data_IF_506716826022
#
_entry.id   IF_506716826022
#
_cell.length_a   1.000
_cell.length_b   1.000
_cell.length_c   1.000
_cell.angle_alpha   90.00
_cell.angle_beta   90.00
_cell.angle_gamma   90.00
#
_symmetry.space_group_name_H-M   'P 1'
#
loop_
_entity.id
_entity.type
_entity.pdbx_description
1 polymer ?
#
# COMPACT_ATOMS: atom_id res chain seq x y z
N UNK A 1 7.18 -3.03 -22.75
CA UNK A 1 7.47 -4.21 -22.22
C UNK A 1 6.23 -4.90 -21.83
N UNK A 2 4.95 -4.92 -21.27
CA UNK A 2 3.98 -5.19 -21.24
C UNK A 2 3.29 -6.42 -22.40
N UNK A 3 3.68 -5.98 -23.63
CA UNK A 3 2.74 -6.71 -24.61
C UNK A 3 4.17 -8.17 -24.69
N UNK A 4 5.25 -7.89 -24.51
CA UNK A 4 6.00 -8.67 -24.65
C UNK A 4 6.03 -10.20 -23.13
N UNK A 5 5.59 -9.56 -22.45
CA UNK A 5 5.50 -10.17 -21.35
C UNK A 5 4.02 -10.69 -21.20
N UNK A 6 3.16 -10.56 -21.63
CA UNK A 6 1.70 -11.54 -22.45
C UNK A 6 2.19 -12.79 -23.53
N UNK A 7 3.07 -12.12 -24.47
CA UNK A 7 3.03 -13.21 -25.48
C UNK A 7 4.08 -14.09 -25.14
N UNK A 8 4.86 -13.79 -24.02
CA UNK A 8 5.72 -15.07 -22.94
C UNK A 8 4.79 -15.87 -23.06
N UNK A 9 4.01 -16.40 -22.55
CA UNK A 9 2.91 -17.47 -22.53
C UNK A 9 2.61 -17.71 -20.70
N UNK A 10 3.86 -16.63 -20.00
CA UNK A 10 3.80 -16.62 -18.99
C UNK A 10 3.31 -15.83 -18.08
N UNK A 11 2.58 -16.47 -16.78
CA UNK A 11 1.72 -15.28 -16.10
C UNK A 11 3.01 -14.45 -15.28
N UNK A 12 3.33 -13.23 -15.44
CA UNK A 12 4.32 -12.73 -14.65
C UNK A 12 3.21 -11.27 -14.26
N UNK A 13 3.49 -11.09 -13.10
CA UNK A 13 3.10 -9.66 -12.23
C UNK A 13 3.71 -8.37 -12.80
N UNK A 14 3.34 -7.54 -13.65
CA UNK A 14 4.33 -6.45 -13.95
C UNK A 14 4.18 -5.02 -12.97
N UNK A 15 4.87 -5.11 -12.20
CA UNK A 15 4.94 -3.71 -11.85
C UNK A 15 5.90 -2.56 -12.84
N UNK A 16 5.42 -1.68 -12.47
CA UNK A 16 5.90 -0.21 -13.47
C UNK A 16 6.26 0.81 -12.46
N UNK A 17 7.58 0.69 -12.78
CA UNK A 17 8.52 1.97 -11.65
C UNK A 17 9.15 3.22 -12.48
N UNK A 18 8.56 4.20 -12.34
CA UNK A 18 8.92 5.60 -13.42
C UNK A 18 8.10 6.42 -12.49
N UNK A 19 8.18 6.65 -11.30
CA UNK A 19 8.11 7.67 -9.99
C UNK A 19 6.71 8.23 -10.56
N UNK A 20 5.73 8.07 -10.60
CA UNK A 20 4.18 9.18 -10.78
C UNK A 20 4.80 9.88 -11.93
N UNK A 21 5.62 10.12 -12.97
CA UNK A 21 5.96 10.69 -13.98
C UNK A 21 4.85 10.55 -15.23
N UNK A 22 4.10 11.32 -15.77
CA UNK A 22 2.50 11.81 -15.99
C UNK A 22 1.74 10.43 -16.05
N UNK A 23 1.70 10.60 -14.32
CA UNK A 23 0.15 10.24 -13.68
C UNK A 23 -0.25 8.44 -13.81
N UNK A 24 0.81 7.75 -13.73
CA UNK A 24 0.40 6.27 -13.97
C UNK A 24 -1.02 5.84 -13.53
N UNK A 25 -1.59 6.52 -12.90
CA UNK A 25 -3.12 5.82 -12.29
C UNK A 25 -3.38 5.93 -13.30
N UNK A 26 -3.23 6.71 -14.36
CA UNK A 26 -4.89 7.58 -15.37
C UNK A 26 -4.48 6.52 -16.61
N UNK A 27 -3.30 5.82 -16.48
CA UNK A 27 -3.38 5.12 -17.93
C UNK A 27 -2.73 3.72 -17.47
N UNK A 28 -1.45 3.38 -16.58
CA UNK A 28 -0.99 2.12 -16.00
C UNK A 28 -1.83 0.33 -15.66
N UNK A 29 -2.59 1.23 -15.14
CA UNK A 29 -3.95 0.05 -15.28
C UNK A 29 -4.35 -0.77 -16.35
N UNK A 30 -4.09 -0.25 -17.71
CA UNK A 30 -4.40 -0.75 -18.65
C UNK A 30 -3.25 -1.87 -19.71
N UNK A 31 -1.92 -1.71 -18.63
CA UNK A 31 -0.92 -2.19 -19.08
C UNK A 31 0.12 -3.14 -18.31
N UNK A 32 -0.25 -2.92 -16.90
CA UNK A 32 0.42 -3.52 -15.35
C UNK A 32 -0.31 -3.95 -14.16
N UNK A 33 0.35 -4.73 -13.67
CA UNK A 33 -0.42 -4.49 -12.21
C UNK A 33 0.01 -3.87 -10.96
N UNK A 34 0.87 -3.07 -11.33
CA UNK A 34 1.04 -1.96 -10.02
C UNK A 34 2.28 -0.95 -10.74
N UNK A 35 1.96 0.16 -10.46
CA UNK A 35 2.97 1.44 -10.78
C UNK A 35 2.98 2.63 -9.05
N UNK A 36 4.68 2.76 -9.39
CA UNK A 36 4.68 3.59 -8.80
C UNK A 36 3.94 5.33 -8.94
N UNK A 37 3.66 5.80 -7.70
CA UNK A 37 2.79 7.12 -7.62
C UNK A 37 3.81 8.18 -7.31
N UNK A 38 4.89 7.80 -6.45
CA UNK A 38 6.20 9.04 -5.98
C UNK A 38 7.64 8.41 -6.27
N UNK A 39 8.74 8.97 -6.17
CA UNK A 39 9.88 9.16 -5.88
C UNK A 39 9.60 7.77 -4.89
N UNK A 40 11.68 7.77 -4.79
CA UNK A 40 11.59 6.43 -4.04
C UNK A 40 11.63 7.12 -2.10
N UNK A 41 11.01 5.98 -1.49
CA UNK A 41 11.02 6.19 -0.29
C UNK A 41 12.52 6.04 0.47
N UNK A 42 12.25 6.96 1.93
CA UNK A 42 13.83 6.43 2.61
C UNK A 42 13.19 6.24 3.86
N UNK A 43 14.04 5.58 4.97
CA UNK A 43 13.95 5.18 6.08
C UNK A 43 13.25 6.45 6.80
N UNK A 44 12.83 7.53 6.57
CA UNK A 44 12.92 8.76 7.46
C UNK A 44 11.13 9.24 7.63
N UNK A 45 10.62 9.10 8.51
CA UNK A 45 9.36 9.51 8.76
C UNK A 45 8.39 10.55 7.83
N UNK A 46 9.48 11.44 7.42
CA UNK A 46 8.94 13.00 5.88
C UNK A 46 8.84 12.01 5.03
N UNK A 47 9.78 11.34 4.58
CA UNK A 47 9.66 10.62 2.84
C UNK A 47 8.47 9.64 2.98
N UNK A 48 8.29 8.90 4.10
CA UNK A 48 6.71 7.55 4.67
C UNK A 48 5.77 8.80 4.38
N UNK A 49 5.38 9.57 4.93
CA UNK A 49 4.50 10.38 5.03
C UNK A 49 4.30 11.42 3.82
N UNK A 50 5.46 12.04 3.08
CA UNK A 50 5.23 12.80 1.93
C UNK A 50 4.88 11.51 0.77
N UNK A 51 5.51 9.99 0.88
CA UNK A 51 5.31 9.22 -0.16
C UNK A 51 3.28 8.83 0.12
N UNK A 52 3.10 8.41 1.11
CA UNK A 52 1.52 8.20 1.57
C UNK A 52 0.71 9.51 0.82
N UNK A 53 0.90 10.60 1.56
CA UNK A 53 0.11 11.56 0.73
C UNK A 53 -0.32 12.64 -0.37
N UNK A 54 0.66 11.86 -0.99
CA UNK A 54 1.31 11.74 -2.68
C UNK A 54 0.49 10.73 -3.50
N UNK A 55 0.46 9.09 -2.50
CA UNK A 55 -0.31 8.28 -2.86
C UNK A 55 -1.97 8.41 -3.05
N UNK A 56 -2.47 9.47 -1.81
CA UNK A 56 -4.04 9.26 -1.48
C UNK A 56 -4.49 9.93 -2.27
N UNK A 57 -4.11 11.06 -3.48
CA UNK A 57 -4.76 11.64 -4.47
C UNK A 57 -4.88 10.59 -5.70
N UNK A 58 -4.29 9.34 -5.60
CA UNK A 58 -4.81 9.02 -6.55
C UNK A 58 -5.64 7.21 -6.46
N UNK A 59 -6.05 7.48 -5.19
CA UNK A 59 -7.07 6.04 -4.50
C UNK A 59 -8.15 5.85 -5.26
N UNK A 60 -8.91 6.96 -6.15
CA UNK A 60 -9.85 6.34 -7.50
C UNK A 60 -9.64 5.51 -8.58
N UNK A 61 -8.28 5.55 -8.75
CA UNK A 61 -7.97 4.72 -9.53
C UNK A 61 -7.45 3.55 -9.73
N UNK A 62 -7.32 2.95 -8.07
CA UNK A 62 -6.57 1.71 -7.64
C UNK A 62 -8.27 0.57 -7.86
N UNK A 63 -7.66 -0.58 -8.28
CA UNK A 63 -9.00 -1.22 -8.57
C UNK A 63 -8.34 -2.63 -8.72
N UNK A 64 -8.69 -3.67 -8.47
CA UNK A 64 -8.62 -5.27 -8.71
C UNK A 64 -7.96 -5.06 -10.44
N UNK A 65 -6.71 -5.55 -10.26
CA UNK A 65 -5.47 -5.90 -11.13
C UNK A 65 -4.26 -4.75 -11.22
N UNK A 66 -4.93 -3.81 -10.45
CA UNK A 66 -4.33 -2.52 -10.73
C UNK A 66 -3.86 -1.35 -9.46
N UNK A 67 -2.88 -1.75 -9.06
CA UNK A 67 -2.16 -1.04 -7.62
C UNK A 67 -1.49 0.21 -7.93
N UNK A 68 -1.98 1.59 -7.48
CA UNK A 68 -1.01 2.40 -6.98
C UNK A 68 -0.25 1.59 -5.95
N UNK A 69 1.09 2.06 -5.97
CA UNK A 69 2.43 2.02 -5.24
C UNK A 69 3.05 2.63 -4.35
N UNK A 70 2.79 2.86 -3.25
CA UNK A 70 3.81 3.56 -2.41
C UNK A 70 5.18 3.57 -2.23
N UNK A 71 5.82 2.51 -3.06
CA UNK A 71 6.97 1.92 -2.61
C UNK A 71 7.05 0.98 -1.35
N UNK A 72 8.44 0.13 -1.22
CA UNK A 72 8.80 -0.57 -0.31
C UNK A 72 7.84 -0.30 1.24
N UNK A 73 8.17 -0.88 2.11
CA UNK A 73 8.44 -0.94 3.55
C UNK A 73 9.58 -1.45 4.04
N UNK A 74 10.25 0.07 4.61
CA UNK A 74 11.60 -0.38 5.26
C UNK A 74 11.30 -0.20 6.49
N UNK A 75 10.14 -1.00 7.03
CA UNK A 75 9.98 -1.42 8.28
C UNK A 75 10.96 -2.25 8.92
N UNK A 76 11.86 -1.78 9.81
CA UNK A 76 12.98 -2.36 10.18
C UNK A 76 14.47 -1.80 9.64
N UNK A 77 14.42 -1.32 9.11
CA UNK A 77 15.53 -0.38 8.83
C UNK A 77 16.58 0.40 9.83
N UNK A 78 16.01 1.15 10.48
CA UNK A 78 16.77 1.79 11.48
C UNK A 78 16.33 3.23 11.93
N UNK A 79 15.87 3.23 11.09
CA UNK A 79 16.17 5.16 10.90
C UNK A 79 14.51 5.87 11.32
N UNK A 80 13.70 4.66 11.73
CA UNK A 80 12.48 4.73 12.07
C UNK A 80 12.25 4.34 13.30
N UNK A 81 11.19 4.88 14.48
CA UNK A 81 10.73 4.81 15.74
C UNK A 81 9.61 3.46 15.61
N UNK A 82 9.63 2.17 16.62
CA UNK A 82 8.86 1.27 16.29
C UNK A 82 7.01 1.59 16.05
N UNK A 83 7.04 2.98 16.60
CA UNK A 83 5.51 3.15 16.30
C UNK A 83 5.52 3.96 14.83
N UNK A 84 6.72 4.65 14.68
CA UNK A 84 6.34 5.43 13.28
C UNK A 84 6.08 4.09 12.28
N UNK A 85 7.18 2.82 12.42
CA UNK A 85 7.09 1.60 11.70
C UNK A 85 5.56 1.29 11.52
N UNK A 86 5.02 1.09 12.72
CA UNK A 86 3.65 0.51 12.88
C UNK A 86 2.57 1.24 12.07
N UNK A 87 2.88 2.39 11.97
CA UNK A 87 2.20 3.23 11.75
C UNK A 87 2.40 3.51 10.30
N UNK A 88 3.58 3.12 9.64
CA UNK A 88 3.80 2.75 7.99
C UNK A 88 3.18 1.70 7.74
N UNK A 89 3.08 0.59 8.22
CA UNK A 89 2.59 -0.77 7.85
C UNK A 89 1.43 -0.54 7.33
N UNK A 90 0.93 0.08 8.42
CA UNK A 90 -0.92 0.08 8.53
C UNK A 90 -1.10 1.22 7.47
N UNK A 91 -0.45 2.16 7.17
CA UNK A 91 -1.11 3.03 6.20
C UNK A 91 -0.69 2.09 4.74
N UNK A 92 0.19 1.42 4.64
CA UNK A 92 0.68 0.95 3.33
C UNK A 92 -0.43 -0.21 3.17
N UNK A 93 -1.18 -1.11 4.31
CA UNK A 93 -2.29 -1.69 4.32
C UNK A 93 -3.72 -1.04 4.48
N UNK A 94 -3.99 -0.01 4.49
CA UNK A 94 -5.05 1.07 4.95
C UNK A 94 -4.67 1.82 2.70
N UNK A 95 -3.61 1.55 2.00
CA UNK A 95 -3.74 1.85 0.92
C UNK A 95 -5.16 0.62 -0.04
N UNK A 96 -5.62 0.13 0.71
CA UNK A 96 -6.70 -0.38 0.30
C UNK A 96 -8.12 -0.65 1.43
N UNK A 97 -9.34 -1.08 0.96
CA UNK A 97 -11.25 -0.77 1.42
C UNK A 97 -11.10 0.94 1.06
N UNK A 98 -12.78 1.14 0.65
CA UNK A 98 -13.64 0.55 0.27
C UNK A 98 -13.99 1.42 -1.17
N UNK A 99 -15.03 1.47 -1.80
CA UNK A 99 -16.56 0.24 -1.75
C UNK A 99 -16.62 -0.20 -3.07
N UNK A 100 -16.80 -1.34 -3.50
CA UNK A 100 -17.69 -2.36 -4.82
C UNK A 100 -17.91 -3.37 -4.45
N UNK A 101 -18.86 -3.93 -4.78
CA UNK A 101 -19.78 -5.18 -4.64
C UNK A 101 -19.23 -6.71 -5.92
N UNK A 102 -17.98 -7.16 -6.15
CA UNK A 102 -17.65 -7.74 -7.17
C UNK A 102 -16.16 -8.24 -6.98
N UNK A 103 -16.38 -9.29 -6.33
CA UNK A 103 -15.04 -10.27 -6.26
C UNK A 103 -14.95 -11.30 -7.04
N UNK A 104 -14.18 -11.09 -7.72
CA UNK A 104 -13.03 -12.32 -8.78
C UNK A 104 -11.89 -12.03 -9.31
N UNK A 105 -10.70 -12.03 -9.05
CA UNK A 105 -9.39 -11.56 -9.90
C UNK A 105 -8.79 -10.30 -9.04
N UNK A 106 -8.89 -10.60 -7.99
CA UNK A 106 -8.07 -9.74 -6.98
C UNK A 106 -6.51 -10.11 -7.07
N UNK A 107 -5.27 -9.58 -7.59
CA UNK A 107 -4.15 -9.18 -6.92
C UNK A 107 -4.10 -8.36 -6.43
N UNK A 108 -3.10 -8.03 -4.81
CA UNK A 108 -3.76 -6.61 -4.00
C UNK A 108 -1.92 -5.92 -3.89
N UNK A 109 -2.34 -4.84 -3.29
CA UNK A 109 -1.18 -3.98 -3.75
C UNK A 109 -0.25 -4.67 -2.66
N UNK A 110 1.25 -4.11 -3.36
CA UNK A 110 2.28 -4.52 -3.15
C UNK A 110 2.67 -4.33 -0.88
N UNK A 111 2.79 -4.95 -0.41
CA UNK A 111 3.61 -5.31 0.89
C UNK A 111 4.92 -5.69 0.92
N UNK A 112 6.05 -5.38 -0.21
CA UNK A 112 7.04 -5.32 -0.13
C UNK A 112 8.54 -5.17 0.96
N UNK A 113 8.37 -6.09 1.97
CA UNK A 113 9.50 -5.73 2.86
C UNK A 113 11.15 -5.31 2.59
N UNK A 114 11.24 -4.54 2.59
CA UNK A 114 12.64 -4.20 2.47
C UNK A 114 13.90 -4.40 2.82
N UNK A 115 13.91 -5.02 4.68
CA UNK A 115 14.67 -5.17 5.65
C UNK A 115 14.84 -6.59 5.26
N UNK A 116 16.55 -6.82 6.04
CA UNK A 116 16.95 -8.24 6.03
C UNK A 116 16.27 -9.33 7.52
N UNK A 117 15.67 -9.82 6.20
CA UNK A 117 15.02 -10.94 7.06
C UNK A 117 15.18 -11.99 7.82
N UNK A 118 16.77 -12.08 7.57
CA UNK A 118 17.92 -12.64 8.56
C UNK A 118 17.96 -12.57 10.03
N UNK A 119 18.31 -10.69 10.12
CA UNK A 119 18.50 -10.38 11.56
C UNK A 119 17.43 -9.67 11.71
N UNK A 120 16.33 -9.98 11.53
CA UNK A 120 14.69 -8.72 12.56
C UNK A 120 14.79 -8.58 14.02
N UNK A 121 14.59 -7.92 13.83
CA UNK A 121 14.13 -8.05 15.67
C UNK A 121 12.87 -8.37 15.48
N UNK A 122 12.74 -8.63 17.25
CA UNK A 122 11.41 -9.26 17.24
C UNK A 122 10.30 -8.71 16.95
N UNK A 123 10.31 -6.71 17.36
CA UNK A 123 9.52 -5.58 17.08
C UNK A 123 8.72 -5.35 15.58
N UNK A 124 10.25 -5.63 14.88
CA UNK A 124 9.78 -5.70 13.08
C UNK A 124 9.05 -6.98 12.74
N UNK A 125 9.67 -8.36 13.45
CA UNK A 125 8.44 -9.41 13.10
C UNK A 125 7.01 -9.10 13.26
N UNK A 126 6.64 -8.64 14.41
CA UNK A 126 5.29 -8.50 15.12
C UNK A 126 4.74 -7.47 13.97
N UNK A 127 5.43 -6.67 13.97
CA UNK A 127 4.77 -5.20 12.74
C UNK A 127 4.05 -6.22 11.53
N UNK A 128 5.59 -6.67 10.91
CA UNK A 128 5.15 -7.35 9.59
C UNK A 128 4.50 -8.62 9.67
N UNK A 129 4.34 -9.08 10.25
CA UNK A 129 3.40 -10.58 10.65
C UNK A 129 1.78 -10.24 10.84
N UNK A 130 1.95 -9.39 11.41
CA UNK A 130 0.16 -9.09 12.28
C UNK A 130 -0.87 -9.60 11.02
N UNK A 131 -1.20 -10.30 11.42
CA UNK A 131 -2.61 -11.19 10.63
C UNK A 131 -3.66 -10.10 10.52
N UNK A 132 -4.02 -9.06 11.50
CA UNK A 132 -5.18 -8.29 10.67
C UNK A 132 -4.94 -7.01 10.19
N UNK A 133 -4.17 -7.01 10.33
CA UNK A 133 -3.20 -5.78 9.23
C UNK A 133 -3.18 -6.56 8.00
N UNK A 134 -2.79 -7.22 7.98
CA UNK A 134 -2.36 -8.32 6.68
C UNK A 134 -4.16 -8.42 5.89
N UNK A 135 -4.79 -8.76 6.86
CA UNK A 135 -6.44 -9.16 6.90
C UNK A 135 -7.10 -7.51 5.72
N UNK A 136 -6.60 -6.91 6.63
CA UNK A 136 -7.15 -5.69 5.54
C UNK A 136 -6.70 -5.26 4.46
N UNK A 137 -5.51 -5.63 4.08
CA UNK A 137 -4.88 -5.15 3.07
C UNK A 137 -5.02 -5.99 2.29
N UNK A 138 -5.42 -7.39 2.17
CA UNK A 138 -5.92 -8.98 1.34
C UNK A 138 -7.49 -8.43 1.26
N UNK A 139 -8.21 -7.55 1.88
CA UNK A 139 -9.59 -7.90 1.37
C UNK A 139 -9.97 -7.81 0.52
N UNK A 140 -11.21 -8.40 -0.05
CA UNK A 140 -11.43 -8.72 -1.12
C UNK A 140 -12.89 -7.84 -1.75
N UNK A 141 -12.62 -6.33 -1.35
CA UNK A 141 -13.15 -5.46 -2.01
C UNK A 141 -12.52 -4.75 -2.60
N UNK A 142 -11.28 -4.63 -2.38
CA UNK A 142 -10.34 -3.76 -3.38
C UNK A 142 -10.08 -2.82 -3.84
N UNK A 143 -10.93 -1.89 -3.10
CA UNK A 143 -10.66 -0.39 -3.16
C UNK A 143 -9.01 0.24 -2.70
N UNK A 144 -8.89 1.65 -2.74
CA UNK A 144 -7.75 2.31 -1.92
C UNK A 144 -8.31 2.95 -1.09
N UNK A 145 -7.90 2.85 0.21
CA UNK A 145 -8.73 3.73 1.67
C UNK A 145 -8.01 5.28 1.02
N UNK A 146 -8.20 5.99 1.63
CA UNK A 146 -7.71 7.55 1.58
C UNK A 146 -8.28 8.40 2.90
N UNK A 147 -7.53 9.42 2.89
CA UNK A 147 -7.77 10.54 4.23
C UNK A 147 -8.75 11.25 4.26
N UNK A 148 -9.79 11.26 5.37
CA UNK A 148 -11.15 11.56 5.75
C UNK A 148 -11.14 12.34 6.63
N UNK A 149 -10.30 12.89 7.17
CA UNK A 149 -10.20 13.86 8.64
C UNK A 149 -8.84 14.27 9.21
N UNK A 150 -8.41 15.67 9.22
CA UNK A 150 -7.27 15.95 9.46
C UNK A 150 -7.67 17.15 10.55
N UNK A 151 -7.42 16.79 11.69
CA UNK A 151 -7.86 17.93 12.78
C UNK A 151 -6.42 17.64 13.73
N UNK A 152 -5.67 18.89 12.83
CA UNK A 152 -3.96 19.25 13.38
C UNK A 152 -3.67 18.10 12.71
N UNK A 153 -2.72 17.54 13.68
CA UNK A 153 -1.39 16.69 13.41
C UNK A 153 -1.99 15.08 13.95
N UNK A 154 -3.26 15.12 13.97
CA UNK A 154 -4.34 13.86 13.97
C UNK A 154 -4.81 14.00 12.73
N UNK A 155 -4.91 12.37 11.88
CA UNK A 155 -5.37 12.64 10.67
C UNK A 155 -5.60 10.32 10.95
N UNK A 156 -7.19 10.68 10.51
CA UNK A 156 -8.07 9.69 10.55
C UNK A 156 -8.63 9.59 9.10
N UNK A 157 -8.05 7.93 8.93
CA UNK A 157 -9.66 7.69 7.46
C UNK A 157 -10.41 7.57 8.31
N UNK A 158 -11.76 7.19 7.82
CA UNK A 158 -12.95 7.79 7.75
C UNK A 158 -13.49 6.09 8.72
N UNK A 159 -12.87 4.98 8.39
CA UNK A 159 -13.00 3.83 8.84
C UNK A 159 -12.18 3.31 9.95
N UNK A 160 -11.09 3.90 10.31
CA UNK A 160 -10.27 3.65 11.49
C UNK A 160 -10.69 3.69 12.91
N UNK A 161 -11.68 4.59 12.87
CA UNK A 161 -12.66 4.75 14.15
C UNK A 161 -14.00 3.57 14.21
N UNK A 162 -14.34 3.24 13.14
CA UNK A 162 -15.14 2.11 13.12
C UNK A 162 -14.22 0.34 13.06
N UNK A 163 -13.56 0.61 12.54
CA UNK A 163 -12.75 -1.05 12.59
C UNK A 163 -12.56 -1.42 14.09
N UNK A 164 -12.12 -0.36 14.64
CA UNK A 164 -11.86 -0.11 15.97
C UNK A 164 -12.56 -0.85 17.15
N UNK A 165 -13.81 0.16 16.65
CA UNK A 165 -15.33 0.12 18.01
C UNK A 165 -15.89 -1.09 17.45
N UNK A 166 -16.16 -1.83 16.26
CA UNK A 166 -17.02 -2.76 15.45
C UNK A 166 -16.65 -4.02 15.77
N UNK A 167 -15.51 -3.84 16.25
CA UNK A 167 -15.00 -5.45 16.75
C UNK A 167 -14.73 -5.51 18.51
N UNK A 168 -15.52 -3.95 19.21
CA UNK A 168 -15.79 -4.44 20.45
C UNK A 168 -17.44 -4.80 21.12
N UNK A 169 -17.88 -4.94 20.48
CA UNK A 169 -19.40 -5.60 20.13
C UNK A 169 -19.51 -7.04 20.19
#
# INVERSE_FOLDING_TARGET
MSRALLNSGRNIFFSICEWGIDNPATWAGGVGNSWRTAGDIKDEWGSMTSNADSNDVWASYARPGGWNDPDMLEVGNGGMTTEEYRSHFSIWALAKQDHCPCAYLMMQAPLLASCDIRSMSKETKEIISNQNVIAVNQDALGVQGHKAQKDGNQEASKRTAELILGRMS
#
